data_IF_971042269276
#
_entry.id   IF_971042269276
#
_cell.length_a   1.000
_cell.length_b   1.000
_cell.length_c   1.000
_cell.angle_alpha   90.00
_cell.angle_beta   90.00
_cell.angle_gamma   90.00
#
_symmetry.space_group_name_H-M   'P 1'
#
loop_
_entity.id
_entity.type
_entity.pdbx_description
1 polymer ?
#
# COMPACT_ATOMS: atom_id res chain seq x y z
N UNK A 1 -32.18 41.88 -60.21
CA UNK A 1 -32.25 42.25 -58.83
C UNK A 1 -31.86 40.71 -58.89
N UNK A 2 -30.80 39.88 -58.30
CA UNK A 2 -30.43 39.31 -57.99
C UNK A 2 -30.04 38.97 -56.82
N UNK A 3 -31.33 37.92 -55.92
CA UNK A 3 -30.59 38.07 -54.34
C UNK A 3 -30.08 37.07 -54.16
N UNK A 4 -28.42 37.06 -53.42
CA UNK A 4 -27.82 36.09 -53.15
C UNK A 4 -28.30 35.84 -51.36
N UNK A 5 -28.70 34.73 -51.85
CA UNK A 5 -28.90 33.53 -50.31
C UNK A 5 -27.51 33.23 -49.60
N UNK A 6 -26.84 34.28 -48.57
CA UNK A 6 -25.71 33.77 -47.67
C UNK A 6 -26.52 32.27 -46.45
N UNK A 7 -26.06 31.28 -46.75
CA UNK A 7 -26.04 30.09 -46.30
C UNK A 7 -25.57 29.80 -45.16
N UNK A 8 -26.02 30.38 -43.85
CA UNK A 8 -24.91 29.97 -42.84
C UNK A 8 -24.83 28.77 -42.26
N UNK A 9 -23.22 28.09 -42.52
CA UNK A 9 -23.41 27.09 -42.37
C UNK A 9 -22.39 26.80 -40.67
N UNK A 10 -23.65 26.06 -39.71
CA UNK A 10 -23.28 25.87 -38.03
C UNK A 10 -22.92 24.94 -38.12
N UNK A 11 -21.76 24.91 -37.75
CA UNK A 11 -20.60 24.02 -37.43
C UNK A 11 -20.80 23.48 -36.37
N UNK A 12 -21.92 21.95 -35.56
CA UNK A 12 -21.19 22.04 -34.47
C UNK A 12 -20.26 21.67 -33.64
N UNK A 13 -19.70 22.33 -33.20
CA UNK A 13 -18.69 22.09 -32.18
C UNK A 13 -18.78 20.85 -31.11
N UNK A 14 -18.82 20.05 -31.59
CA UNK A 14 -18.25 18.78 -31.04
C UNK A 14 -17.19 18.97 -29.32
N UNK A 15 -18.00 19.30 -28.20
CA UNK A 15 -16.98 19.40 -26.90
C UNK A 15 -16.92 17.49 -26.17
N UNK A 16 -15.42 17.75 -26.98
CA UNK A 16 -14.91 16.49 -26.29
C UNK A 16 -14.83 16.65 -24.82
N UNK A 17 -15.58 15.96 -24.24
CA UNK A 17 -15.33 15.75 -22.78
C UNK A 17 -13.80 14.69 -22.43
N UNK A 18 -13.09 15.60 -22.38
CA UNK A 18 -11.64 14.90 -21.67
C UNK A 18 -11.90 13.66 -20.73
N UNK A 19 -12.20 12.41 -20.74
CA UNK A 19 -11.91 12.00 -19.44
C UNK A 19 -11.23 12.10 -18.51
N UNK A 20 -11.28 12.56 -17.05
CA UNK A 20 -10.82 12.72 -15.93
C UNK A 20 -9.91 11.75 -15.67
N UNK A 21 -8.39 11.89 -15.85
CA UNK A 21 -7.27 10.76 -15.42
C UNK A 21 -8.18 9.87 -14.59
N UNK A 22 -8.06 8.32 -14.29
CA UNK A 22 -8.34 7.20 -13.17
C UNK A 22 -7.27 7.76 -12.71
N UNK A 23 -7.63 8.00 -10.72
CA UNK A 23 -6.39 7.78 -10.03
C UNK A 23 -6.09 6.85 -9.75
N UNK A 24 -5.03 6.87 -10.11
CA UNK A 24 -3.80 5.17 -9.62
C UNK A 24 -4.41 4.76 -8.35
N UNK A 25 -4.45 3.39 -7.95
CA UNK A 25 -4.44 3.26 -6.84
C UNK A 25 -3.75 2.28 -6.12
N UNK A 26 -2.95 1.55 -4.57
CA UNK A 26 -2.19 0.43 -4.28
C UNK A 26 -2.94 -0.59 -4.73
N UNK A 27 -2.81 -1.54 -5.28
CA UNK A 27 -3.37 -2.57 -5.71
C UNK A 27 -2.91 -3.84 -4.63
N UNK A 28 -3.92 -3.60 -3.27
CA UNK A 28 -3.89 -4.34 -2.58
C UNK A 28 -4.64 -5.64 -2.45
N UNK A 29 -4.03 -6.71 -2.23
CA UNK A 29 -4.18 -8.17 -1.69
C UNK A 29 -4.27 -8.90 -0.42
N UNK A 30 -4.35 -10.21 -0.22
CA UNK A 30 -4.41 -10.84 0.72
C UNK A 30 -3.07 -11.57 0.83
N UNK A 31 -2.99 -11.89 2.07
CA UNK A 31 -1.67 -11.92 2.48
C UNK A 31 -1.22 -13.13 1.67
N UNK A 32 -2.22 -14.41 1.26
CA UNK A 32 -2.07 -15.76 0.91
C UNK A 32 -1.98 -15.01 -0.56
N UNK A 33 -2.53 -14.18 -1.32
CA UNK A 33 -2.46 -14.01 -2.59
C UNK A 33 -0.72 -13.58 -2.70
N UNK A 34 -0.56 -12.79 -1.67
CA UNK A 34 0.81 -11.92 -1.96
C UNK A 34 1.99 -13.10 -1.64
N UNK A 35 1.90 -14.74 -1.09
CA UNK A 35 2.76 -15.79 -1.34
C UNK A 35 3.00 -16.73 -2.07
N UNK A 36 1.22 -16.47 -2.30
CA UNK A 36 1.28 -17.48 -3.86
C UNK A 36 2.21 -16.39 -5.20
N UNK A 37 2.20 -15.67 -5.18
CA UNK A 37 2.74 -14.66 -6.28
C UNK A 37 4.06 -14.83 -6.27
N UNK A 38 4.59 -14.53 -4.80
CA UNK A 38 5.89 -14.69 -4.05
C UNK A 38 6.65 -15.94 -4.76
N UNK A 39 5.78 -17.13 -5.17
CA UNK A 39 6.41 -18.48 -5.54
C UNK A 39 7.21 -18.44 -6.58
N UNK A 40 6.59 -17.47 -7.61
CA UNK A 40 6.89 -17.35 -8.74
C UNK A 40 7.44 -16.24 -9.51
N UNK A 41 7.61 -15.12 -8.74
CA UNK A 41 8.10 -14.38 -8.63
C UNK A 41 8.42 -13.17 -7.57
N UNK A 42 9.68 -13.71 -6.56
CA UNK A 42 9.85 -12.85 -5.21
C UNK A 42 10.19 -11.85 -5.66
N UNK A 43 9.17 -10.72 -4.97
CA UNK A 43 9.15 -9.49 -4.50
C UNK A 43 9.16 -9.38 -2.97
N UNK A 44 9.48 -8.19 -2.20
CA UNK A 44 9.41 -7.75 -0.90
C UNK A 44 7.79 -7.67 -0.56
N UNK A 45 7.16 -7.91 0.29
CA UNK A 45 6.27 -7.38 0.47
C UNK A 45 5.96 -6.57 1.81
N UNK A 46 4.90 -5.51 1.64
CA UNK A 46 4.46 -4.19 2.37
C UNK A 46 3.08 -4.76 2.82
N UNK A 47 3.11 -4.72 4.31
CA UNK A 47 1.74 -5.37 4.80
C UNK A 47 1.32 -4.30 5.73
N UNK A 48 0.10 -3.41 5.45
CA UNK A 48 -0.79 -2.31 6.04
C UNK A 48 -1.43 -2.95 7.16
N UNK A 49 -0.90 -2.95 8.44
CA UNK A 49 -1.68 -4.02 9.41
C UNK A 49 -2.99 -2.77 10.13
N UNK A 50 -3.55 -2.99 9.89
CA UNK A 50 -4.99 -1.94 10.79
C UNK A 50 -6.24 -2.56 11.04
N UNK A 51 -7.04 -2.14 11.44
CA UNK A 51 -8.58 -2.17 12.46
C UNK A 51 -9.11 -1.61 12.13
N UNK A 52 -10.92 -1.81 11.84
CA UNK A 52 -11.88 -0.93 10.69
C UNK A 52 -12.19 0.35 11.64
N UNK A 53 -12.03 0.23 12.88
CA UNK A 53 -11.99 1.25 14.36
C UNK A 53 -11.08 2.51 13.90
N UNK A 54 -9.61 2.26 13.55
CA UNK A 54 -8.83 2.70 13.72
C UNK A 54 -8.72 3.88 12.93
N UNK A 55 -9.15 5.62 13.08
CA UNK A 55 -9.25 6.24 12.34
C UNK A 55 -7.82 6.90 11.83
N UNK A 56 -6.63 6.13 12.25
CA UNK A 56 -4.93 7.06 11.78
C UNK A 56 -5.05 6.29 10.99
N UNK A 57 -5.49 4.58 10.68
CA UNK A 57 -5.53 3.98 9.04
C UNK A 57 -6.28 4.71 8.13
N UNK A 58 -7.76 4.94 8.11
CA UNK A 58 -8.30 5.72 7.82
C UNK A 58 -7.43 6.84 6.91
N UNK A 59 -6.42 7.65 7.66
CA UNK A 59 -5.85 8.81 7.64
C UNK A 59 -5.00 8.72 6.44
N UNK A 60 -4.11 7.34 6.98
CA UNK A 60 -3.12 6.65 5.77
C UNK A 60 -3.46 6.39 4.66
N UNK A 61 -4.62 6.20 4.56
CA UNK A 61 -5.44 5.58 3.39
C UNK A 61 -6.11 6.67 2.84
N UNK A 62 -6.28 7.54 3.30
CA UNK A 62 -6.92 9.21 2.48
C UNK A 62 -5.75 9.59 2.32
N UNK A 63 -4.81 9.84 2.30
CA UNK A 63 -3.85 10.90 1.79
C UNK A 63 -2.24 10.30 1.91
N UNK A 64 -1.61 9.35 2.90
CA UNK A 64 -0.25 8.69 2.18
C UNK A 64 -0.59 7.94 0.54
N UNK A 65 -1.41 6.89 1.21
CA UNK A 65 -1.60 6.17 0.06
C UNK A 65 -2.54 6.39 -1.29
N UNK A 66 -2.45 7.76 -1.17
CA UNK A 66 -2.78 8.20 -2.27
C UNK A 66 -1.75 9.26 -3.35
N UNK A 67 -0.75 9.61 -2.32
CA UNK A 67 0.30 9.89 -3.00
C UNK A 67 0.88 9.32 -4.19
N UNK A 68 1.27 9.90 -6.04
CA UNK A 68 1.22 9.49 -7.02
C UNK A 68 2.43 8.38 -6.53
N UNK A 69 3.40 9.23 -6.07
CA UNK A 69 4.74 8.55 -5.97
C UNK A 69 5.18 7.39 -5.49
N UNK A 70 4.13 7.31 -4.40
CA UNK A 70 4.24 6.51 -3.22
C UNK A 70 2.94 5.41 -4.23
N UNK A 71 2.15 5.28 -4.78
CA UNK A 71 1.04 4.14 -5.47
C UNK A 71 2.04 3.59 -6.69
N UNK A 72 2.76 4.55 -7.28
CA UNK A 72 3.44 3.82 -8.45
C UNK A 72 4.90 2.76 -7.96
N UNK A 73 5.69 3.37 -6.72
CA UNK A 73 6.40 2.72 -6.19
C UNK A 73 5.99 1.68 -5.79
N UNK A 74 4.90 1.46 -5.12
CA UNK A 74 4.19 0.47 -3.71
C UNK A 74 4.08 -0.44 -5.22
N UNK A 75 3.30 -0.20 -6.23
CA UNK A 75 2.25 -0.96 -7.05
C UNK A 75 3.53 -1.63 -8.32
N UNK A 76 4.99 -1.15 -8.35
CA UNK A 76 6.05 -1.70 -9.03
C UNK A 76 6.76 -2.66 -8.28
N UNK A 77 7.04 -2.47 -7.26
CA UNK A 77 8.28 -3.09 -6.12
C UNK A 77 8.07 -4.02 -5.10
N UNK A 78 6.38 -3.97 -4.63
CA UNK A 78 5.97 -4.88 -3.85
C UNK A 78 4.93 -5.62 -4.22
N UNK A 79 4.55 -6.55 -3.35
CA UNK A 79 3.04 -6.82 -3.06
C UNK A 79 2.46 -6.44 -1.89
N UNK A 80 1.62 -5.64 -2.15
CA UNK A 80 1.02 -4.84 -0.66
C UNK A 80 -0.11 -5.49 -0.30
N UNK A 81 -0.45 -6.04 0.62
CA UNK A 81 -0.78 -6.59 1.56
C UNK A 81 -1.78 -5.72 2.80
N UNK A 82 -3.63 -5.66 2.45
CA UNK A 82 -3.72 -5.04 4.05
C UNK A 82 -4.56 -6.21 4.76
N UNK A 83 -3.52 -6.27 5.82
CA UNK A 83 -4.43 -7.55 6.86
C UNK A 83 -5.24 -6.73 8.05
N UNK A 84 -6.36 -6.78 8.32
CA UNK A 84 -7.39 -6.47 9.39
C UNK A 84 -6.43 -7.33 10.85
N UNK A 85 -6.29 -6.78 11.43
CA UNK A 85 -5.72 -7.60 12.72
C UNK A 85 -7.00 -8.45 13.54
N UNK A 86 -8.06 -7.80 13.00
CA UNK A 86 -9.16 -8.26 14.06
C UNK A 86 -9.69 -9.26 13.23
N UNK A 87 -9.40 -9.58 11.62
CA UNK A 87 -10.27 -10.37 10.79
C UNK A 87 -10.12 -12.15 11.54
N UNK A 88 -11.63 -12.87 11.23
CA UNK A 88 -11.86 -14.08 11.65
C UNK A 88 -11.42 -14.96 10.85
N UNK A 89 -11.07 -14.86 9.34
CA UNK A 89 -10.66 -15.85 8.32
C UNK A 89 -9.22 -16.51 8.74
N UNK A 90 -9.27 -17.81 8.70
CA UNK A 90 -7.91 -18.90 9.03
C UNK A 90 -6.96 -17.75 8.01
N UNK A 91 -5.77 -18.14 8.32
CA UNK A 91 -4.13 -17.63 7.06
C UNK A 91 -3.39 -19.10 7.51
N UNK A 92 -3.53 -19.25 6.25
CA UNK A 92 -2.31 -20.32 6.29
C UNK A 92 -0.49 -20.07 5.68
N UNK A 93 0.30 -20.29 6.80
CA UNK A 93 1.83 -19.51 6.04
C UNK A 93 2.42 -20.24 6.89
N UNK A 94 3.70 -21.03 6.25
CA UNK A 94 4.82 -21.90 6.37
C UNK A 94 4.10 -23.27 7.84
N UNK A 95 3.72 -23.99 7.28
CA UNK A 95 2.84 -25.05 7.54
C UNK A 95 2.25 -24.39 9.04
N UNK A 96 1.65 -23.11 9.16
CA UNK A 96 1.04 -23.11 10.09
C UNK A 96 0.06 -22.55 9.92
N UNK A 97 -1.16 -22.72 11.04
CA UNK A 97 -2.64 -21.95 10.38
C UNK A 97 -2.75 -20.61 11.81
N UNK A 98 -2.70 -19.53 11.33
CA UNK A 98 -2.78 -18.75 12.23
C UNK A 98 -4.28 -17.91 12.20
N UNK A 99 -4.97 -18.27 13.59
CA UNK A 99 -6.17 -17.75 13.72
C UNK A 99 -6.83 -16.79 14.52
N UNK A 100 -8.21 -16.35 14.39
CA UNK A 100 -8.51 -14.90 15.54
C UNK A 100 -8.04 -15.70 17.02
N UNK A 101 -7.93 -14.73 17.91
CA UNK A 101 -7.83 -15.23 19.24
C UNK A 101 -8.36 -14.33 19.95
N UNK A 102 -9.46 -14.54 21.02
CA UNK A 102 -10.09 -13.73 21.46
C UNK A 102 -11.85 -13.87 21.58
N UNK A 103 -12.83 -13.23 21.99
CA UNK A 103 -13.81 -13.47 21.80
C UNK A 103 -14.65 -12.38 20.84
N UNK A 104 -15.64 -12.14 20.74
CA UNK A 104 -16.74 -11.52 19.67
C UNK A 104 -16.66 -9.93 19.99
N UNK A 105 -15.88 -9.70 20.91
CA UNK A 105 -15.76 -8.20 21.19
C UNK A 105 -14.33 -7.95 20.94
N UNK A 106 -13.34 -8.50 21.90
CA UNK A 106 -12.01 -8.90 21.77
C UNK A 106 -11.04 -9.48 21.70
N UNK A 107 -10.64 -8.97 20.48
CA UNK A 107 -9.08 -10.69 20.39
C UNK A 107 -8.68 -9.67 18.56
N UNK A 108 -7.44 -10.45 18.41
CA UNK A 108 -6.76 -10.32 17.18
C UNK A 108 -6.56 -11.51 16.82
N UNK A 109 -6.28 -11.09 15.29
CA UNK A 109 -5.41 -12.44 14.61
C UNK A 109 -4.08 -12.61 14.89
N UNK A 110 -3.90 -14.03 14.84
CA UNK A 110 -2.29 -14.45 15.95
C UNK A 110 -1.38 -13.94 14.30
N UNK A 111 -1.57 -13.87 12.82
CA UNK A 111 -0.55 -13.41 12.31
C UNK A 111 -0.35 -11.56 12.54
N UNK A 112 -1.19 -11.01 12.66
CA UNK A 112 -1.23 -9.59 13.54
C UNK A 112 -0.24 -9.47 14.26
N UNK A 113 -0.76 -10.09 15.14
CA UNK A 113 0.14 -10.47 16.85
C UNK A 113 1.64 -10.99 16.25
N UNK A 114 2.09 -12.02 15.62
CA UNK A 114 3.64 -12.19 15.11
C UNK A 114 3.83 -11.01 14.50
N UNK A 115 3.39 -10.52 13.09
CA UNK A 115 3.61 -9.65 12.55
C UNK A 115 4.72 -8.54 13.43
N UNK A 116 3.52 -7.97 14.43
CA UNK A 116 4.11 -6.85 15.13
C UNK A 116 4.39 -7.34 16.52
N UNK A 117 5.03 -8.78 17.12
CA UNK A 117 5.91 -9.28 17.95
C UNK A 117 4.75 -8.73 19.45
N UNK A 118 3.88 -8.78 19.42
CA UNK A 118 2.18 -8.51 20.33
C UNK A 118 2.62 -7.22 20.82
N UNK A 119 3.01 -6.20 20.31
CA UNK A 119 3.03 -4.61 20.17
C UNK A 119 1.97 -4.43 19.07
N UNK A 120 0.87 -4.05 19.73
CA UNK A 120 -0.81 -4.12 18.95
C UNK A 120 -0.95 -3.00 18.73
N UNK A 121 -0.53 -1.93 17.79
CA UNK A 121 -0.58 -0.45 17.38
C UNK A 121 -0.64 -0.61 15.75
N UNK A 122 -1.96 0.84 15.77
CA UNK A 122 -2.24 0.67 14.23
C UNK A 122 -2.66 2.37 14.13
N UNK A 123 -2.07 2.76 12.43
CA UNK A 123 -1.56 1.48 11.95
C UNK A 123 -0.24 1.12 12.10
N UNK A 124 0.09 -0.20 11.82
CA UNK A 124 1.50 -1.03 11.53
C UNK A 124 1.95 -0.50 9.69
N UNK A 125 3.30 -0.16 9.48
CA UNK A 125 3.71 -0.73 8.11
C UNK A 125 4.44 -1.62 8.55
N UNK A 126 4.72 -3.16 8.01
CA UNK A 126 5.46 -4.48 8.42
C UNK A 126 5.87 -4.64 6.57
N UNK A 127 7.45 -4.86 6.67
CA UNK A 127 8.20 -5.13 5.71
C UNK A 127 8.48 -6.73 5.66
N UNK A 128 8.12 -7.67 4.50
CA UNK A 128 9.09 -8.65 4.44
C UNK A 128 9.93 -8.95 3.14
N UNK A 129 11.06 -9.07 3.59
CA UNK A 129 11.84 -9.90 2.27
C UNK A 129 11.27 -10.68 1.05
N UNK A 130 11.98 -10.69 -0.02
CA UNK A 130 11.45 -11.55 -0.92
C UNK A 130 11.83 -13.15 -0.45
N UNK A 131 12.39 -13.50 0.62
CA UNK A 131 12.44 -14.41 1.17
C UNK A 131 11.73 -14.89 2.16
N UNK A 132 10.35 -13.66 2.22
CA UNK A 132 9.40 -13.78 3.04
C UNK A 132 9.73 -13.69 4.99
N UNK A 133 10.64 -13.13 5.36
CA UNK A 133 11.48 -13.07 6.63
C UNK A 133 11.06 -11.79 6.54
N UNK A 134 10.91 -11.06 8.07
CA UNK A 134 10.32 -10.39 8.58
C UNK A 134 11.35 -9.13 8.62
N UNK A 135 11.67 -8.23 7.86
CA UNK A 135 12.58 -7.15 7.79
C UNK A 135 12.23 -5.92 8.99
N UNK A 136 11.18 -5.89 9.12
CA UNK A 136 10.94 -4.19 10.49
C UNK A 136 9.61 -4.42 10.18
N UNK A 137 8.79 -4.10 11.34
CA UNK A 137 7.42 -3.05 11.43
C UNK A 137 7.81 -2.07 12.20
N UNK A 138 7.08 -1.37 11.77
CA UNK A 138 6.86 0.21 11.89
C UNK A 138 5.13 0.66 12.51
N UNK A 139 5.55 0.83 14.07
CA UNK A 139 3.99 1.54 14.20
C UNK A 139 3.91 2.94 13.93
N UNK A 140 2.44 3.38 13.83
CA UNK A 140 2.03 4.54 13.39
C UNK A 140 1.73 5.23 11.95
N UNK A 141 1.17 6.26 11.90
CA UNK A 141 1.04 6.82 10.76
C UNK A 141 2.10 7.58 10.46
N UNK A 142 2.12 7.05 9.17
CA UNK A 142 3.57 7.41 8.52
C UNK A 142 3.60 8.37 7.17
N UNK A 143 3.67 9.64 7.56
CA UNK A 143 3.32 10.79 5.99
C UNK A 143 3.96 10.14 5.35
N UNK A 144 3.59 10.68 4.26
CA UNK A 144 4.13 10.42 2.41
C UNK A 144 5.73 10.41 2.39
N UNK A 145 6.46 12.23 3.00
CA UNK A 145 7.73 11.80 2.85
C UNK A 145 8.73 10.58 3.89
N UNK A 146 7.81 10.27 4.65
CA UNK A 146 8.36 8.82 5.65
C UNK A 146 8.03 8.07 4.45
N UNK A 147 7.24 8.00 4.19
CA UNK A 147 6.65 6.63 3.61
C UNK A 147 7.69 6.44 2.38
N UNK A 148 8.14 7.31 1.34
CA UNK A 148 8.70 7.10 0.18
C UNK A 148 10.18 7.05 0.58
N UNK A 149 10.48 7.49 1.42
CA UNK A 149 12.17 6.69 1.68
C UNK A 149 12.04 5.26 2.57
N UNK A 150 10.98 4.88 2.96
CA UNK A 150 10.70 3.72 3.65
C UNK A 150 10.90 2.44 2.46
N UNK A 151 9.91 3.08 1.94
CA UNK A 151 9.62 2.17 0.37
C UNK A 151 10.73 1.72 -0.39
N UNK A 152 11.64 3.12 -0.42
CA UNK A 152 12.80 2.91 -1.39
C UNK A 152 13.74 2.20 -0.38
N UNK A 153 14.10 2.25 0.40
CA UNK A 153 14.71 1.84 1.42
C UNK A 153 14.83 0.44 1.80
N UNK A 154 13.38 0.15 1.91
CA UNK A 154 13.15 -1.80 2.12
C UNK A 154 13.14 -2.54 0.40
N UNK A 155 12.21 -1.53 -0.65
CA UNK A 155 12.32 -2.06 -1.74
C UNK A 155 13.34 -2.25 -2.33
N UNK A 156 14.58 -1.64 -2.85
CA UNK A 156 15.63 -1.76 -2.89
C UNK A 156 16.77 -2.46 -2.12
N UNK A 157 16.21 -2.77 -1.23
CA UNK A 157 16.84 -4.32 0.07
C UNK A 157 18.43 -3.20 0.76
N UNK A 158 18.56 -1.86 0.45
CA UNK A 158 18.97 -0.76 0.95
C UNK A 158 20.28 -1.21 2.41
N UNK A 159 19.00 -1.63 3.14
CA UNK A 159 19.49 -2.15 4.49
C UNK A 159 20.17 -2.72 4.58
N UNK A 160 20.60 -3.52 3.78
CA UNK A 160 21.58 -4.71 4.17
C UNK A 160 23.09 -4.43 3.75
N UNK A 161 23.16 -2.80 3.04
CA UNK A 161 24.75 -2.66 3.07
C UNK A 161 24.81 -1.30 3.47
N UNK A 162 23.66 -0.37 3.86
CA UNK A 162 23.43 1.03 4.28
C UNK A 162 22.52 1.05 5.38
N UNK A 163 23.60 1.63 6.48
CA UNK A 163 22.79 2.30 7.80
C UNK A 163 21.48 3.28 7.30
N UNK A 164 20.50 3.27 8.01
CA UNK A 164 18.84 4.00 7.98
C UNK A 164 19.92 5.85 7.70
N UNK A 165 20.25 6.00 8.94
CA UNK A 165 20.53 7.42 8.62
C UNK A 165 21.54 8.45 7.92
N UNK A 166 22.42 7.19 7.56
CA UNK A 166 23.23 7.59 5.69
C UNK A 166 22.32 7.47 4.77
N UNK A 167 21.68 6.39 4.74
CA UNK A 167 20.38 6.76 3.62
C UNK A 167 19.57 7.91 3.58
N UNK A 168 19.38 8.38 4.65
CA UNK A 168 18.04 9.56 5.15
C UNK A 168 18.24 10.83 4.77
N UNK A 169 20.15 11.16 4.96
CA UNK A 169 20.63 12.18 4.09
C UNK A 169 20.79 12.23 2.77
N UNK A 170 21.03 10.87 2.12
CA UNK A 170 21.14 11.15 1.18
C UNK A 170 20.06 10.89 0.07
N UNK A 171 19.32 10.90 0.70
CA UNK A 171 17.85 10.81 -0.20
C UNK A 171 17.21 11.95 -0.82
N UNK A 172 16.79 11.92 -1.83
CA UNK A 172 16.50 12.86 -2.88
C UNK A 172 14.79 12.56 -2.86
N UNK A 173 13.95 13.24 -2.13
CA UNK A 173 12.62 13.09 -1.99
C UNK A 173 12.34 13.36 -3.62
N UNK A 174 11.18 12.72 -4.11
CA UNK A 174 10.11 13.27 -5.54
C UNK A 174 8.87 13.73 -5.15
N UNK A 175 8.33 13.77 -3.60
CA UNK A 175 7.81 14.40 -3.01
C UNK A 175 7.49 16.04 -2.92
#
# INVERSE_FOLDING_TARGET
MKAFILSLLIIPTLLFANPKPKTKTINWISFEKAIELNKTNPKPILIDVYTDWCTWCHKMDASTYKEEVIVDYINSNFYAVKLNAEQKEDINFNNHTFKYVGNERRGTHELASSLLNGKMSYPSTVFLNKDLELVQAIPGYLQAPIMEKLINYMGEEIYLDKEWDTFDKEFKSKI
#
